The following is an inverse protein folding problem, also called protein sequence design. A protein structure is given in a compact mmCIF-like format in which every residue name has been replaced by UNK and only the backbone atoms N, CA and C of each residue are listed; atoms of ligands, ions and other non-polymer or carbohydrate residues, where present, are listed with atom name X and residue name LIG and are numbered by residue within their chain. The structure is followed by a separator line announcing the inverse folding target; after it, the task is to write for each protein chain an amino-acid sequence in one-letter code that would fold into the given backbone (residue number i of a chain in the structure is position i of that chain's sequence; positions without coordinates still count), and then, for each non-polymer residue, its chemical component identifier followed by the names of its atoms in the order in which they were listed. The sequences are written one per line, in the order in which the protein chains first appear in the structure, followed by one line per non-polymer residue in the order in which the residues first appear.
data_IF_298777731763
#
_entry.id   IF_298777731763
#
_cell.length_a   1.000
_cell.length_b   1.000
_cell.length_c   1.000
_cell.angle_alpha   90.00
_cell.angle_beta   90.00
_cell.angle_gamma   90.00
#
_symmetry.space_group_name_H-M   'P 1'
#
loop_
_entity.id
_entity.type
_entity.pdbx_description
1 polymer ?
#
# COMPACT_ATOMS: atom_id res chain seq x y z
N UNK A 1 -81.08 -48.94 -4.71
CA UNK A 1 -80.85 -47.74 -3.12
C UNK A 1 -80.23 -49.04 -2.10
N UNK A 2 -78.63 -49.21 -1.87
CA UNK A 2 -78.32 -49.78 -0.62
C UNK A 2 -77.45 -48.77 -0.02
N UNK A 3 -77.61 -47.93 1.07
CA UNK A 3 -76.85 -47.11 1.92
C UNK A 3 -76.20 -47.77 2.75
N UNK A 4 -74.66 -47.04 2.41
CA UNK A 4 -73.59 -47.96 3.47
C UNK A 4 -73.57 -46.76 4.17
N UNK A 5 -73.68 -47.11 5.69
CA UNK A 5 -73.60 -46.15 6.91
C UNK A 5 -72.21 -46.37 7.40
N UNK A 6 -71.68 -45.51 7.15
CA UNK A 6 -70.16 -44.99 7.32
C UNK A 6 -70.32 -44.50 9.06
N UNK A 7 -70.13 -45.59 10.17
CA UNK A 7 -69.76 -45.15 11.65
C UNK A 7 -68.69 -44.11 11.38
N UNK A 8 -68.24 -42.95 12.55
CA UNK A 8 -67.09 -42.55 12.24
C UNK A 8 -66.06 -43.15 13.86
N UNK A 9 -65.59 -43.75 14.11
CA UNK A 9 -64.36 -44.47 15.08
C UNK A 9 -64.01 -43.05 15.31
N UNK A 10 -64.15 -42.54 16.17
CA UNK A 10 -63.40 -41.75 17.31
C UNK A 10 -62.62 -42.42 18.41
N UNK A 11 -61.63 -41.56 17.64
CA UNK A 11 -60.09 -41.99 18.30
C UNK A 11 -60.20 -41.12 19.75
N UNK A 12 -60.52 -41.87 20.89
CA UNK A 12 -60.45 -40.82 22.59
C UNK A 12 -58.85 -40.91 22.34
N UNK A 13 -58.14 -39.69 21.81
CA UNK A 13 -56.98 -39.52 22.51
C UNK A 13 -57.28 -38.96 24.16
N UNK A 14 -57.50 -39.57 25.00
CA UNK A 14 -57.00 -39.51 26.11
C UNK A 14 -55.65 -39.17 26.66
N UNK A 15 -55.68 -37.63 26.55
CA UNK A 15 -54.79 -36.83 26.74
C UNK A 15 -54.03 -37.54 28.56
N UNK A 16 -53.45 -38.80 28.57
CA UNK A 16 -52.46 -38.53 30.27
C UNK A 16 -51.96 -37.70 30.40
N UNK A 17 -52.38 -36.73 31.11
CA UNK A 17 -51.61 -35.67 31.60
C UNK A 17 -50.31 -36.07 32.38
N UNK A 18 -48.80 -35.83 32.07
CA UNK A 18 -47.85 -36.47 32.69
C UNK A 18 -47.73 -36.04 34.29
N UNK A 19 -48.08 -36.79 34.83
CA UNK A 19 -48.29 -36.29 36.61
C UNK A 19 -46.86 -36.04 37.34
N UNK A 20 -46.10 -36.09 36.78
CA UNK A 20 -44.55 -36.27 37.13
C UNK A 20 -43.68 -35.08 36.41
N UNK A 21 -44.49 -34.43 35.24
CA UNK A 21 -44.21 -33.05 34.87
C UNK A 21 -44.89 -31.89 35.36
N UNK A 22 -45.71 -32.23 36.10
CA UNK A 22 -46.71 -31.35 36.79
C UNK A 22 -45.89 -31.13 37.95
N UNK A 23 -45.81 -32.35 38.72
CA UNK A 23 -45.23 -32.19 40.23
C UNK A 23 -43.92 -31.82 39.80
N UNK A 24 -42.85 -31.64 39.23
CA UNK A 24 -41.38 -31.69 38.91
C UNK A 24 -41.91 -29.95 38.51
N UNK A 25 -42.90 -28.94 37.64
CA UNK A 25 -42.65 -27.94 37.50
C UNK A 25 -43.56 -27.23 39.05
N UNK A 26 -43.80 -27.57 39.78
CA UNK A 26 -44.50 -27.61 41.41
C UNK A 26 -43.55 -27.38 42.55
N UNK A 27 -42.21 -28.09 41.70
CA UNK A 27 -40.99 -28.21 43.12
C UNK A 27 -40.15 -27.10 42.92
N UNK A 28 -39.31 -27.38 43.92
CA UNK A 28 -38.36 -25.97 43.56
C UNK A 28 -36.79 -26.50 43.57
N UNK A 29 -36.18 -25.88 43.40
CA UNK A 29 -34.76 -26.25 42.93
C UNK A 29 -34.10 -26.09 44.25
N UNK A 30 -33.28 -26.81 44.80
CA UNK A 30 -32.08 -26.72 45.70
C UNK A 30 -31.09 -25.55 45.72
N UNK A 31 -31.33 -24.44 46.66
CA UNK A 31 -30.72 -22.67 46.04
C UNK A 31 -31.20 -21.89 46.14
N UNK A 32 -32.38 -22.23 45.04
CA UNK A 32 -33.77 -21.15 44.18
C UNK A 32 -34.98 -21.18 44.69
N UNK A 33 -35.32 -21.88 46.17
CA UNK A 33 -36.71 -21.60 46.73
C UNK A 33 -37.94 -20.84 46.96
N UNK A 34 -37.58 -19.13 46.29
CA UNK A 34 -38.20 -18.15 45.83
C UNK A 34 -39.59 -18.85 44.72
N UNK A 35 -38.65 -19.37 43.63
CA UNK A 35 -39.39 -20.01 42.26
C UNK A 35 -39.58 -21.20 42.09
N UNK A 36 -40.71 -21.75 41.82
CA UNK A 36 -40.76 -23.00 41.25
C UNK A 36 -39.94 -23.57 39.94
N UNK A 37 -40.07 -24.46 39.40
CA UNK A 37 -39.46 -24.94 38.16
C UNK A 37 -40.16 -24.49 37.22
N UNK A 38 -41.34 -24.73 37.43
CA UNK A 38 -42.38 -24.48 36.31
C UNK A 38 -42.01 -22.82 36.24
N UNK A 39 -42.22 -22.49 37.29
CA UNK A 39 -41.73 -20.72 37.07
C UNK A 39 -40.42 -19.96 36.13
N UNK A 40 -39.85 -20.86 36.67
CA UNK A 40 -38.28 -20.52 36.24
C UNK A 40 -37.96 -20.73 34.76
N UNK A 41 -38.85 -22.12 34.39
CA UNK A 41 -38.81 -22.69 32.61
C UNK A 41 -39.11 -22.15 31.89
N UNK A 42 -41.06 -22.58 32.27
CA UNK A 42 -41.75 -22.33 31.26
C UNK A 42 -42.12 -20.82 30.85
N UNK A 43 -41.40 -19.80 31.36
CA UNK A 43 -41.70 -18.28 30.50
C UNK A 43 -40.23 -17.66 30.93
N UNK A 44 -39.49 -18.05 29.96
CA UNK A 44 -38.10 -17.80 29.55
C UNK A 44 -38.29 -17.18 28.08
N UNK A 45 -37.43 -15.65 28.27
CA UNK A 45 -37.36 -14.44 27.78
C UNK A 45 -36.15 -15.15 26.90
N UNK A 46 -35.79 -15.97 26.67
CA UNK A 46 -34.82 -17.01 25.49
C UNK A 46 -35.48 -17.79 24.85
N UNK A 47 -36.60 -18.10 25.36
CA UNK A 47 -37.13 -19.55 24.62
C UNK A 47 -38.26 -19.03 23.45
N UNK A 48 -38.13 -19.35 22.59
CA UNK A 48 -39.06 -18.96 21.28
C UNK A 48 -40.61 -20.05 21.45
N UNK A 49 -40.05 -21.55 22.26
CA UNK A 49 -40.82 -22.23 22.79
C UNK A 49 -40.48 -23.38 24.20
N UNK A 50 -41.47 -23.71 24.51
CA UNK A 50 -40.59 -24.91 25.43
C UNK A 50 -41.09 -26.16 25.28
N UNK A 51 -40.87 -26.77 25.16
CA UNK A 51 -41.44 -28.16 25.45
C UNK A 51 -40.70 -29.35 26.66
N UNK A 52 -41.77 -30.06 27.17
CA UNK A 52 -41.32 -31.11 28.23
C UNK A 52 -42.04 -32.47 27.70
N UNK A 53 -41.30 -33.63 28.20
CA UNK A 53 -41.31 -34.69 27.94
C UNK A 53 -41.00 -35.59 29.04
N UNK A 54 -41.76 -36.86 29.07
CA UNK A 54 -41.23 -37.97 29.89
C UNK A 54 -41.01 -39.15 29.00
N UNK A 55 -39.78 -39.73 29.37
CA UNK A 55 -39.15 -40.75 29.01
C UNK A 55 -38.50 -41.60 29.66
N UNK A 56 -38.16 -42.86 29.36
CA UNK A 56 -37.97 -44.13 30.20
C UNK A 56 -36.34 -44.44 30.47
N UNK A 57 -35.39 -43.80 31.21
CA UNK A 57 -34.11 -44.59 31.12
C UNK A 57 -33.68 -45.86 31.17
N UNK A 58 -32.12 -46.19 30.77
CA UNK A 58 -32.27 -47.46 30.40
C UNK A 58 -31.90 -48.70 31.42
N UNK A 59 -32.42 -48.16 32.55
CA UNK A 59 -32.55 -49.34 33.84
C UNK A 59 -33.83 -48.63 34.53
N UNK A 60 -34.82 -48.54 33.57
CA UNK A 60 -36.85 -47.96 34.06
C UNK A 60 -36.72 -47.42 34.39
N UNK A 61 -35.88 -46.49 34.65
CA UNK A 61 -36.18 -45.09 35.86
C UNK A 61 -37.14 -43.62 35.10
N UNK A 62 -37.72 -43.36 34.96
CA UNK A 62 -38.62 -42.25 34.89
C UNK A 62 -37.62 -41.08 34.30
N UNK A 63 -37.49 -40.07 33.22
CA UNK A 63 -36.60 -38.92 32.79
C UNK A 63 -37.51 -37.97 32.74
N UNK A 64 -37.82 -36.76 33.07
CA UNK A 64 -38.24 -35.72 32.32
C UNK A 64 -37.53 -34.87 31.88
N UNK A 65 -37.75 -34.67 30.45
CA UNK A 65 -36.60 -33.20 29.80
C UNK A 65 -37.25 -32.46 29.41
N UNK A 66 -37.05 -31.62 29.43
CA UNK A 66 -37.34 -30.04 29.28
C UNK A 66 -35.81 -29.54 27.90
N UNK A 67 -37.25 -29.11 26.71
CA UNK A 67 -36.06 -28.53 25.97
C UNK A 67 -36.48 -26.94 26.05
N UNK A 68 -35.88 -25.83 25.73
CA UNK A 68 -35.76 -24.70 25.12
C UNK A 68 -35.34 -24.33 23.80
N UNK A 69 -35.88 -24.21 22.83
CA UNK A 69 -35.60 -23.65 20.81
C UNK A 69 -35.73 -22.22 21.47
N UNK A 70 -34.52 -21.71 21.49
CA UNK A 70 -33.78 -20.21 21.47
C UNK A 70 -34.83 -19.29 20.25
N UNK A 71 -34.76 -17.57 20.77
CA UNK A 71 -35.21 -16.98 19.93
C UNK A 71 -33.94 -16.70 19.26
N UNK A 72 -33.93 -15.93 17.91
CA UNK A 72 -33.13 -15.22 17.22
C UNK A 72 -32.47 -15.81 16.76
N UNK A 73 -32.39 -16.99 16.23
CA UNK A 73 -31.40 -17.95 15.97
C UNK A 73 -30.35 -17.43 14.94
N UNK A 74 -32.00 -17.63 13.59
CA UNK A 74 -31.58 -17.56 12.39
C UNK A 74 -30.94 -15.76 11.70
N UNK A 75 -31.31 -15.23 12.88
CA UNK A 75 -31.78 -13.57 12.41
C UNK A 75 -29.62 -13.41 13.28
N UNK A 76 -29.69 -13.53 14.52
CA UNK A 76 -28.54 -13.08 14.80
C UNK A 76 -27.34 -14.02 13.76
N UNK A 77 -27.80 -15.10 13.02
CA UNK A 77 -26.51 -15.74 12.36
C UNK A 77 -26.30 -14.81 10.61
N UNK A 78 -27.61 -14.40 10.49
CA UNK A 78 -27.31 -13.94 9.24
C UNK A 78 -27.06 -12.02 9.12
N UNK A 79 -27.06 -11.52 10.12
CA UNK A 79 -26.54 -10.44 10.75
C UNK A 79 -24.91 -10.47 11.08
N UNK A 80 -25.01 -11.69 12.07
CA UNK A 80 -23.40 -12.08 12.04
C UNK A 80 -22.41 -12.13 10.91
N UNK A 81 -22.95 -12.83 9.67
CA UNK A 81 -22.58 -13.11 8.77
C UNK A 81 -22.17 -11.87 7.99
N UNK A 82 -23.29 -10.96 8.04
CA UNK A 82 -23.14 -9.37 6.97
C UNK A 82 -22.24 -8.82 7.75
N UNK A 83 -21.90 -8.44 8.98
CA UNK A 83 -21.63 -7.98 9.69
C UNK A 83 -19.81 -8.43 9.68
N UNK A 84 -19.55 -9.58 9.53
CA UNK A 84 -17.94 -9.88 9.20
C UNK A 84 -17.72 -9.84 7.65
N UNK A 85 -18.58 -9.97 6.98
CA UNK A 85 -18.67 -9.43 5.40
C UNK A 85 -18.18 -8.39 5.41
N UNK A 86 -18.88 -7.45 5.93
CA UNK A 86 -18.10 -5.66 5.79
C UNK A 86 -16.89 -5.20 6.80
N UNK A 87 -16.63 -6.04 7.87
CA UNK A 87 -15.24 -6.41 8.43
C UNK A 87 -14.04 -6.84 7.55
N UNK A 88 -14.73 -8.02 6.49
CA UNK A 88 -13.54 -8.38 5.54
C UNK A 88 -13.39 -7.43 4.44
N UNK A 89 -14.56 -6.65 3.77
CA UNK A 89 -14.62 -5.75 2.86
C UNK A 89 -13.77 -4.68 3.23
N UNK A 90 -13.87 -3.93 4.47
CA UNK A 90 -12.97 -2.69 5.09
C UNK A 90 -11.53 -2.90 5.32
N UNK A 91 -11.15 -4.21 5.24
CA UNK A 91 -9.82 -4.68 5.11
C UNK A 91 -8.64 -4.45 3.87
N UNK A 92 -9.58 -4.28 2.28
CA UNK A 92 -9.52 -4.01 1.35
C UNK A 92 -8.71 -2.71 1.01
N UNK A 93 -10.01 -1.78 2.19
CA UNK A 93 -9.52 -0.46 1.93
C UNK A 93 -8.58 -0.04 2.94
N UNK A 94 -7.55 -1.34 3.55
CA UNK A 94 -6.40 -0.97 4.42
C UNK A 94 -5.60 -0.88 3.37
N UNK A 95 -4.92 0.38 3.26
CA UNK A 95 -3.23 0.15 2.27
C UNK A 95 -2.81 -1.15 2.32
N UNK A 96 -2.97 -2.06 0.41
CA UNK A 96 -2.06 -3.15 0.42
C UNK A 96 -0.77 -2.75 -0.09
N UNK A 97 0.18 -3.70 0.10
CA UNK A 97 1.46 -3.78 -0.86
C UNK A 97 1.40 -2.87 -1.84
N UNK A 98 0.35 -2.78 -3.15
CA UNK A 98 0.63 -2.19 -4.23
C UNK A 98 -0.16 -0.95 -3.89
N UNK A 99 -0.86 -0.41 -3.28
CA UNK A 99 -1.35 1.23 -3.20
C UNK A 99 0.67 1.66 -2.30
N UNK A 100 0.93 1.04 -1.50
CA UNK A 100 2.24 1.68 -1.06
C UNK A 100 3.07 1.42 -2.15
N UNK A 101 3.37 0.77 -3.47
CA UNK A 101 4.00 0.73 -4.19
C UNK A 101 3.46 2.01 -5.06
N UNK A 102 2.57 2.01 -5.32
CA UNK A 102 1.66 3.74 -5.79
C UNK A 102 1.86 4.63 -5.71
N UNK A 103 1.91 4.25 -3.99
CA UNK A 103 2.74 5.99 -3.49
C UNK A 103 4.02 6.60 -3.78
N UNK A 104 4.61 5.23 -3.90
CA UNK A 104 6.27 5.22 -3.70
C UNK A 104 6.75 5.78 -5.53
N UNK A 105 6.06 5.30 -6.66
CA UNK A 105 5.89 5.47 -8.20
C UNK A 105 5.43 7.06 -7.95
N UNK A 106 4.58 7.59 -7.25
CA UNK A 106 3.64 8.45 -7.59
C UNK A 106 4.82 9.88 -6.88
N UNK A 107 5.43 9.48 -5.83
CA UNK A 107 6.40 10.51 -5.37
C UNK A 107 7.92 10.45 -6.22
N UNK A 108 8.33 9.09 -6.97
CA UNK A 108 8.94 9.24 -7.68
C UNK A 108 8.53 9.98 -9.11
N UNK A 109 7.36 9.93 -9.20
CA UNK A 109 6.90 10.63 -10.81
C UNK A 109 7.35 11.97 -10.60
N UNK A 110 7.13 12.97 -8.92
CA UNK A 110 6.96 14.30 -9.03
C UNK A 110 8.25 14.16 -8.67
N UNK A 111 9.28 13.82 -8.46
CA UNK A 111 10.47 13.77 -8.29
C UNK A 111 11.51 14.04 -9.88
N UNK A 112 11.32 13.19 -10.81
CA UNK A 112 11.22 13.08 -12.45
C UNK A 112 10.70 14.19 -13.34
N UNK A 113 9.38 14.71 -12.77
CA UNK A 113 9.01 15.66 -13.40
C UNK A 113 9.62 17.08 -12.96
N UNK A 114 9.75 17.25 -11.66
CA UNK A 114 10.78 18.24 -10.94
C UNK A 114 12.04 18.31 -11.98
N UNK A 115 12.87 17.17 -12.34
CA UNK A 115 14.02 17.04 -12.81
C UNK A 115 13.85 17.30 -14.07
N UNK A 116 12.81 17.22 -15.05
CA UNK A 116 12.34 17.10 -16.55
C UNK A 116 12.36 18.92 -16.52
N UNK A 117 11.98 19.50 -15.46
CA UNK A 117 11.49 20.94 -15.72
C UNK A 117 13.22 21.51 -15.78
N UNK A 118 13.48 20.97 -14.86
CA UNK A 118 15.29 21.19 -14.52
C UNK A 118 16.09 21.63 -15.85
N UNK A 119 15.86 20.44 -16.34
CA UNK A 119 17.04 20.06 -17.55
C UNK A 119 16.17 20.71 -18.73
N UNK A 120 14.73 21.05 -19.23
CA UNK A 120 14.17 21.97 -19.83
C UNK A 120 14.33 23.52 -19.54
N UNK A 121 14.72 23.89 -18.28
CA UNK A 121 14.76 25.55 -18.19
C UNK A 121 16.49 25.54 -18.67
N UNK A 122 17.69 24.68 -18.26
CA UNK A 122 18.79 24.29 -18.80
C UNK A 122 19.08 24.61 -20.02
N UNK A 123 18.19 23.83 -21.08
CA UNK A 123 18.19 23.96 -22.37
C UNK A 123 17.52 25.26 -22.78
N UNK A 124 16.27 25.96 -22.26
CA UNK A 124 16.00 26.90 -22.74
C UNK A 124 16.76 28.43 -22.50
N UNK A 125 17.91 28.08 -21.49
CA UNK A 125 18.76 29.25 -21.25
C UNK A 125 20.24 28.46 -23.11
N UNK A 126 20.10 29.47 -23.42
CA UNK A 126 20.50 29.19 -24.83
C UNK A 126 22.21 29.81 -24.73
N UNK A 127 22.79 29.59 -22.94
CA UNK A 127 24.08 29.99 -22.50
C UNK A 127 24.99 28.97 -23.13
N UNK A 128 26.13 29.51 -23.64
CA UNK A 128 27.36 28.89 -23.83
C UNK A 128 27.82 27.84 -22.74
N UNK A 129 28.57 26.87 -23.31
CA UNK A 129 29.11 26.43 -21.65
C UNK A 129 30.08 27.36 -21.06
N UNK A 130 29.91 27.55 -19.49
CA UNK A 130 30.66 27.88 -19.26
C UNK A 130 32.31 28.14 -19.04
N UNK A 131 32.89 26.78 -19.90
CA UNK A 131 33.92 26.42 -20.60
C UNK A 131 34.68 27.30 -21.73
N UNK A 132 33.48 26.93 -22.45
CA UNK A 132 33.74 28.24 -23.74
C UNK A 132 33.26 29.77 -23.48
N UNK A 133 32.94 30.13 -22.35
CA UNK A 133 32.64 31.35 -21.93
C UNK A 133 34.27 31.99 -21.93
N UNK A 134 35.35 31.27 -21.37
CA UNK A 134 36.44 31.38 -20.77
C UNK A 134 37.36 31.23 -22.14
N UNK A 135 37.01 30.29 -22.82
CA UNK A 135 38.08 30.02 -24.18
C UNK A 135 37.81 31.38 -24.96
N UNK A 136 36.20 31.82 -24.90
CA UNK A 136 35.94 33.42 -26.02
C UNK A 136 36.87 34.65 -24.99
N UNK A 137 36.50 34.54 -23.99
CA UNK A 137 37.64 35.79 -23.30
C UNK A 137 39.16 35.98 -24.02
N UNK A 138 40.00 34.34 -24.15
CA UNK A 138 41.22 34.21 -24.69
C UNK A 138 41.32 34.56 -26.13
N UNK A 139 39.96 34.30 -26.67
CA UNK A 139 40.06 34.44 -27.85
C UNK A 139 39.91 36.15 -28.29
N UNK A 140 39.19 36.67 -27.32
CA UNK A 140 39.06 38.29 -27.25
C UNK A 140 40.11 38.96 -27.47
N UNK A 141 41.00 38.31 -26.00
CA UNK A 141 42.67 39.00 -26.16
C UNK A 141 43.79 38.96 -27.12
N UNK A 142 43.73 37.54 -27.64
CA UNK A 142 43.96 37.22 -29.12
C UNK A 142 43.91 38.19 -30.30
N UNK A 143 42.48 38.36 -30.21
CA UNK A 143 42.19 39.18 -31.32
C UNK A 143 42.48 40.77 -31.05
N UNK A 144 42.79 41.04 -29.91
CA UNK A 144 43.36 42.70 -29.74
C UNK A 144 45.01 42.39 -29.95
N UNK A 145 45.46 41.26 -29.44
CA UNK A 145 46.56 41.34 -29.73
C UNK A 145 47.18 41.10 -31.48
N UNK A 146 46.11 40.77 -32.35
CA UNK A 146 46.25 40.32 -33.38
C UNK A 146 46.22 41.64 -34.19
N UNK A 147 45.37 42.86 -34.20
CA UNK A 147 44.69 43.82 -34.76
C UNK A 147 46.21 45.16 -34.14
N UNK A 148 46.72 45.04 -32.53
CA UNK A 148 47.77 45.45 -32.53
C UNK A 148 48.70 45.78 -33.14
N UNK A 149 49.16 44.20 -33.35
CA UNK A 149 50.16 43.48 -34.45
C UNK A 149 50.65 44.05 -35.70
N UNK A 150 48.89 44.19 -36.30
CA UNK A 150 48.57 44.77 -37.87
C UNK A 150 48.65 46.27 -37.88
N UNK A 151 48.09 46.66 -36.62
CA UNK A 151 48.62 47.97 -36.75
C UNK A 151 50.27 48.77 -36.62
N UNK A 152 50.93 48.14 -36.05
CA UNK A 152 52.28 48.42 -35.70
C UNK A 152 53.23 48.39 -37.31
N UNK A 153 54.02 49.86 -37.42
CA UNK A 153 55.04 49.62 -38.35
C UNK A 153 56.52 49.78 -37.49
N UNK A 154 57.21 49.43 -38.32
CA UNK A 154 58.89 48.86 -37.99
C UNK A 154 59.21 50.71 -37.23
N UNK A 155 59.05 51.67 -37.04
CA UNK A 155 59.04 52.74 -36.06
C UNK A 155 58.47 52.41 -35.11
N UNK A 156 57.11 52.32 -35.09
CA UNK A 156 56.78 51.92 -33.53
C UNK A 156 57.21 50.46 -32.77
N UNK A 157 58.05 49.76 -33.51
CA UNK A 157 58.94 48.79 -32.92
C UNK A 157 60.09 48.87 -32.34
N UNK A 158 60.57 49.84 -32.98
CA UNK A 158 61.99 50.78 -32.73
C UNK A 158 61.98 51.70 -31.84
N UNK A 159 60.98 52.22 -31.71
CA UNK A 159 60.71 53.08 -30.71
C UNK A 159 59.92 52.76 -29.21
N UNK A 160 59.32 51.22 -29.36
CA UNK A 160 59.26 50.67 -28.41
C UNK A 160 57.62 50.78 -28.00
N UNK A 161 56.89 51.47 -28.55
CA UNK A 161 55.79 52.17 -28.59
C UNK A 161 54.43 50.65 -28.92
N UNK A 162 54.59 49.72 -28.41
CA UNK A 162 53.82 48.17 -28.08
C UNK A 162 53.53 47.81 -26.88
N UNK A 163 52.13 47.34 -26.22
CA UNK A 163 51.76 47.90 -24.77
C UNK A 163 51.72 46.20 -24.43
N UNK A 164 51.20 45.68 -25.47
CA UNK A 164 50.64 43.99 -25.14
C UNK A 164 51.50 42.39 -24.76
N UNK A 165 53.07 42.61 -25.59
CA UNK A 165 53.83 41.55 -25.83
C UNK A 165 54.79 41.50 -25.76
N UNK A 166 55.46 40.78 -24.85
CA UNK A 166 57.21 40.57 -24.90
C UNK A 166 57.95 40.39 -26.01
N UNK A 167 58.70 41.26 -25.97
CA UNK A 167 59.74 41.15 -27.18
C UNK A 167 60.86 39.92 -26.79
N UNK A 168 61.25 39.11 -27.60
CA UNK A 168 62.20 37.84 -27.65
C UNK A 168 63.81 38.59 -27.87
N UNK A 169 64.47 38.09 -27.16
CA UNK A 169 66.01 39.14 -26.97
C UNK A 169 66.73 39.43 -28.09
N UNK A 170 66.32 38.85 -29.51
CA UNK A 170 67.05 39.12 -30.51
C UNK A 170 66.34 40.17 -31.46
N UNK A 171 65.37 40.48 -30.97
CA UNK A 171 64.28 41.85 -31.12
C UNK A 171 64.99 42.83 -30.39
N UNK A 172 64.39 42.90 -29.44
CA UNK A 172 65.38 43.97 -28.69
C UNK A 172 66.59 43.93 -29.49
N UNK A 173 67.38 43.06 -29.70
CA UNK A 173 68.87 43.35 -30.24
C UNK A 173 69.06 43.96 -31.37
N UNK A 174 67.81 43.23 -32.21
CA UNK A 174 67.25 44.18 -33.30
C UNK A 174 67.13 45.77 -33.61
N UNK A 175 66.46 46.38 -32.46
CA UNK A 175 65.58 47.22 -32.05
C UNK A 175 66.69 48.12 -31.51
N UNK A 176 67.93 47.80 -30.96
CA UNK A 176 69.07 48.73 -30.35
C UNK A 176 69.85 48.97 -31.79
N UNK A 177 69.98 47.93 -32.93
CA UNK A 177 70.70 48.10 -33.75
C UNK A 177 69.94 49.15 -35.13
N UNK A 178 68.62 49.15 -34.95
CA UNK A 178 67.88 49.94 -35.67
C UNK A 178 68.24 51.73 -34.46
N UNK A 179 68.32 51.70 -33.39
CA UNK A 179 68.09 53.00 -32.91
C UNK A 179 69.13 53.37 -32.85
N UNK A 180 70.50 52.74 -32.99
CA UNK A 180 72.02 53.58 -32.59
C UNK A 180 72.32 54.26 -34.31
N UNK A 181 72.36 55.39 -34.37
CA UNK A 181 73.00 55.94 -35.47
C UNK A 181 74.95 56.00 -35.06
N UNK A 182 75.37 55.50 -34.16
CA UNK A 182 76.50 55.38 -33.89
C UNK A 182 77.52 54.05 -34.50
N UNK A 183 78.22 54.08 -34.64
CA UNK A 183 79.02 53.03 -35.26
C UNK A 183 80.01 52.90 -33.99
N UNK A 184 79.97 51.43 -33.26
CA UNK A 184 81.25 50.92 -32.46
C UNK A 184 81.87 51.00 -32.97
N UNK A 185 83.09 51.70 -32.64
CA UNK A 185 84.60 51.93 -33.35
C UNK A 185 85.04 50.63 -33.40
N UNK A 186 85.20 49.61 -34.74
CA UNK A 186 85.32 48.15 -34.66
C UNK A 186 85.33 47.36 -35.84
N UNK A 187 84.00 47.35 -36.22
CA UNK A 187 83.18 47.10 -37.20
C UNK A 187 82.94 47.56 -38.50
N UNK A 188 83.44 46.61 -39.62
CA UNK A 188 83.47 47.29 -41.23
C UNK A 188 81.93 46.55 -41.95
N UNK A 189 80.97 46.44 -41.20
CA UNK A 189 79.65 46.31 -42.06
C UNK A 189 79.21 47.92 -42.35
N UNK A 190 78.86 48.62 -43.27
CA UNK A 190 77.94 49.77 -43.46
C UNK A 190 76.83 49.55 -42.53
N UNK A 191 76.59 50.49 -42.34
CA UNK A 191 74.86 51.16 -41.67
C UNK A 191 74.07 51.01 -41.76
N UNK A 192 73.86 50.69 -43.32
CA UNK A 192 72.76 50.50 -43.90
C UNK A 192 72.25 49.11 -44.17
N UNK A 193 73.39 48.52 -44.29
CA UNK A 193 73.22 46.65 -43.92
C UNK A 193 72.59 46.33 -42.70
N UNK A 194 73.10 46.98 -41.94
CA UNK A 194 72.76 46.50 -40.46
C UNK A 194 71.66 46.91 -40.27
N UNK A 195 70.71 48.33 -40.33
CA UNK A 195 69.90 48.85 -40.22
C UNK A 195 67.95 47.79 -41.33
N UNK A 196 69.13 47.03 -42.45
CA UNK A 196 68.22 45.96 -43.22
C UNK A 196 68.28 44.80 -42.65
N UNK A 197 69.06 44.69 -42.09
CA UNK A 197 69.15 43.19 -41.51
C UNK A 197 67.83 43.05 -40.39
N UNK A 198 68.49 44.07 -39.21
CA UNK A 198 67.42 44.45 -38.23
C UNK A 198 66.15 44.50 -38.41
N UNK A 199 65.57 45.10 -40.01
CA UNK A 199 64.30 45.93 -39.92
C UNK A 199 63.61 44.05 -40.67
N UNK A 200 64.46 43.34 -40.90
CA UNK A 200 64.12 42.05 -41.87
C UNK A 200 63.81 41.49 -41.09
N UNK A 201 64.57 41.04 -39.62
CA UNK A 201 64.30 40.06 -38.38
C UNK A 201 62.57 40.81 -37.65
N UNK A 202 62.72 42.09 -37.66
CA UNK A 202 61.27 42.45 -37.01
C UNK A 202 60.22 41.99 -37.97
N UNK A 203 60.14 42.64 -39.20
CA UNK A 203 59.17 42.08 -40.11
C UNK A 203 58.73 40.19 -39.91
N UNK A 204 59.96 39.90 -39.90
CA UNK A 204 59.74 38.39 -39.95
C UNK A 204 58.92 37.86 -38.81
N UNK A 205 59.58 38.85 -37.54
CA UNK A 205 59.37 38.43 -36.62
C UNK A 205 57.80 38.92 -36.22
N UNK A 206 57.40 40.17 -36.99
CA UNK A 206 55.42 40.25 -36.76
C UNK A 206 54.68 39.57 -37.29
N UNK A 207 55.52 38.89 -38.29
CA UNK A 207 54.72 37.87 -39.55
C UNK A 207 54.68 36.67 -38.99
N UNK A 208 55.64 35.92 -38.05
CA UNK A 208 55.46 34.90 -37.33
C UNK A 208 54.76 34.96 -36.32
N UNK A 209 54.42 35.94 -35.70
CA UNK A 209 53.95 36.32 -34.55
C UNK A 209 52.82 36.47 -34.63
N UNK A 210 51.72 37.02 -35.95
CA UNK A 210 50.33 37.23 -36.62
C UNK A 210 49.91 35.95 -36.89
N UNK A 211 51.10 34.77 -37.48
CA UNK A 211 50.82 33.74 -37.97
C UNK A 211 50.57 32.51 -36.92
N UNK A 212 51.14 32.90 -35.78
CA UNK A 212 50.71 32.31 -34.75
C UNK A 212 49.43 32.40 -33.62
N UNK A 213 49.86 33.42 -33.88
CA UNK A 213 48.47 34.13 -33.10
C UNK A 213 46.64 33.68 -34.09
N UNK A 214 46.82 34.12 -35.01
CA UNK A 214 45.81 33.82 -35.66
C UNK A 214 45.80 31.83 -35.89
N UNK A 215 46.51 30.98 -35.96
CA UNK A 215 46.60 29.87 -35.59
C UNK A 215 45.96 29.46 -33.89
N UNK A 216 46.24 30.37 -33.35
CA UNK A 216 45.76 29.97 -31.57
C UNK A 216 44.26 30.33 -32.07
N UNK A 217 44.13 31.41 -32.20
CA UNK A 217 42.44 31.77 -32.63
C UNK A 217 41.76 30.74 -33.32
N UNK A 218 41.87 29.76 -34.54
CA UNK A 218 40.97 28.72 -35.01
C UNK A 218 41.39 28.17 -34.47
N UNK A 219 42.50 27.49 -33.56
CA UNK A 219 42.43 26.57 -32.32
C UNK A 219 41.44 26.38 -31.56
N UNK A 220 41.34 27.64 -30.70
CA UNK A 220 40.64 28.07 -29.86
C UNK A 220 39.02 28.05 -30.03
N UNK A 221 38.84 28.94 -31.14
CA UNK A 221 37.56 28.61 -31.98
C UNK A 221 37.05 27.40 -32.28
N UNK A 222 38.08 26.46 -32.77
CA UNK A 222 37.14 25.10 -33.32
C UNK A 222 36.99 24.49 -31.64
N UNK A 223 37.52 25.15 -30.62
CA UNK A 223 37.85 23.72 -29.20
C UNK A 223 35.92 24.63 -28.47
N UNK A 224 36.10 26.25 -28.48
CA UNK A 224 34.76 26.53 -28.01
C UNK A 224 33.39 25.56 -28.73
N UNK A 225 33.64 24.94 -30.38
CA UNK A 225 32.71 24.71 -31.07
C UNK A 225 32.52 23.45 -30.62
N UNK A 226 33.54 22.26 -30.51
CA UNK A 226 33.77 20.90 -30.11
C UNK A 226 32.69 20.82 -28.71
N UNK A 227 32.88 21.83 -27.38
CA UNK A 227 33.13 22.18 -26.38
C UNK A 227 31.01 22.40 -26.69
N UNK A 228 30.66 23.27 -27.18
CA UNK A 228 29.55 23.77 -26.84
C UNK A 228 28.55 22.31 -27.72
N UNK A 229 29.06 22.01 -28.72
CA UNK A 229 28.52 20.57 -29.36
C UNK A 229 28.18 19.39 -28.56
N UNK A 230 29.53 19.35 -27.60
CA UNK A 230 29.05 18.20 -26.43
C UNK A 230 28.42 18.30 -25.68
N UNK A 231 28.16 19.90 -25.62
CA UNK A 231 27.19 20.07 -24.27
C UNK A 231 25.33 19.98 -24.83
N UNK A 232 25.46 20.30 -26.06
CA UNK A 232 24.02 20.13 -26.29
C UNK A 232 23.62 18.66 -26.57
N UNK A 233 24.88 17.62 -27.02
CA UNK A 233 24.99 16.31 -26.98
C UNK A 233 24.74 15.68 -25.94
N UNK A 234 25.43 15.87 -24.72
CA UNK A 234 24.81 15.72 -22.89
C UNK A 234 23.64 16.63 -22.88
N UNK A 235 23.07 17.75 -23.08
CA UNK A 235 21.80 17.88 -22.90
C UNK A 235 20.60 16.89 -23.07
N UNK A 236 20.71 16.75 -24.47
CA UNK A 236 19.72 16.14 -25.52
C UNK A 236 19.97 14.58 -25.14
N UNK A 237 21.04 13.76 -24.76
CA UNK A 237 20.44 12.80 -24.10
C UNK A 237 19.99 12.42 -22.78
N UNK A 238 20.02 13.94 -21.61
CA UNK A 238 19.90 13.68 -20.69
C UNK A 238 18.27 14.26 -20.61
N UNK A 239 17.54 15.06 -21.55
CA UNK A 239 16.67 15.28 -21.98
C UNK A 239 15.53 13.89 -22.35
N UNK A 240 16.40 12.99 -23.03
CA UNK A 240 15.85 11.51 -23.37
C UNK A 240 15.51 10.98 -22.51
N UNK A 241 16.77 10.41 -21.29
CA UNK A 241 16.48 9.77 -20.10
C UNK A 241 15.66 10.09 -19.28
N UNK A 242 15.33 11.61 -18.89
CA UNK A 242 14.57 11.91 -18.10
C UNK A 242 13.39 11.84 -18.59
N UNK A 243 12.85 12.02 -19.66
CA UNK A 243 11.29 11.95 -20.74
C UNK A 243 11.29 10.09 -20.42
N UNK A 244 11.99 9.51 -20.81
CA UNK A 244 11.75 7.91 -21.06
C UNK A 244 11.52 7.23 -19.40
N UNK A 245 12.61 7.97 -18.43
CA UNK A 245 11.96 7.66 -16.62
C UNK A 245 10.40 8.02 -16.33
N UNK A 246 10.05 9.23 -16.71
CA UNK A 246 8.48 9.76 -16.59
C UNK A 246 7.41 9.31 -17.27
N UNK A 247 7.90 8.30 -18.73
CA UNK A 247 7.34 7.43 -19.51
C UNK A 247 6.61 6.19 -18.85
N UNK A 248 8.32 5.74 -18.18
CA UNK A 248 7.85 4.27 -17.31
C UNK A 248 7.61 4.35 -16.35
N UNK A 249 7.60 5.33 -15.51
CA UNK A 249 6.81 5.56 -14.36
C UNK A 249 5.16 5.59 -14.76
N UNK A 250 5.07 6.40 -15.85
CA UNK A 250 3.00 6.35 -15.61
C UNK A 250 2.88 4.95 -16.65
N UNK A 251 3.30 4.16 -17.36
CA UNK A 251 3.40 3.29 -17.18
C UNK A 251 2.92 2.60 -16.28
N UNK A 252 3.84 2.12 -15.61
CA UNK A 252 3.86 1.42 -14.36
C UNK A 252 2.93 1.41 -13.23
N UNK A 253 2.59 3.21 -13.55
CA UNK A 253 1.26 3.70 -12.38
C UNK A 253 0.16 3.31 -12.94
N UNK A 254 -0.21 3.15 -14.04
CA UNK A 254 -1.55 2.48 -14.59
C UNK A 254 -1.10 1.27 -14.56
N UNK A 255 -0.49 0.24 -15.08
CA UNK A 255 -0.73 -0.91 -14.74
C UNK A 255 -1.07 -1.33 -13.26
N UNK A 256 -0.07 -0.91 -12.16
CA UNK A 256 -0.79 -0.78 -10.78
C UNK A 256 -2.21 -0.58 -10.71
N UNK A 257 -2.47 0.68 -10.86
CA UNK A 257 -3.92 1.36 -10.44
C UNK A 257 -5.06 -0.12 -11.05
N UNK A 258 -4.47 -0.37 -12.46
CA UNK A 258 -5.46 -1.44 -12.85
C UNK A 258 -5.39 -2.48 -12.25
N UNK A 259 -4.25 -3.11 -11.96
CA UNK A 259 -4.14 -4.43 -10.49
C UNK A 259 -4.97 -4.46 -9.26
N UNK A 260 -4.60 -2.99 -8.66
CA UNK A 260 -5.73 -2.61 -7.80
C UNK A 260 -7.28 -2.86 -7.72
N UNK A 261 -7.23 -2.34 -8.88
CA UNK A 261 -9.30 -2.13 -9.25
C UNK A 261 -9.35 -3.86 -9.45
N UNK A 262 -8.89 -4.32 -10.58
CA UNK A 262 -9.33 -5.95 -10.63
C UNK A 262 -8.91 -7.09 -9.36
N UNK A 263 -8.09 -6.33 -8.14
CA UNK A 263 -8.19 -7.26 -7.43
C UNK A 263 -9.03 -6.85 -6.47
N UNK A 264 -9.40 -6.38 -6.08
CA UNK A 264 -10.62 -5.30 -5.66
C UNK A 264 -12.08 -5.61 -5.91
N UNK A 265 -12.03 -6.19 -7.12
CA UNK A 265 -13.72 -6.54 -8.19
C UNK A 265 -13.62 -8.43 -7.62
N UNK A 266 -12.16 -8.59 -7.77
CA UNK A 266 -12.17 -10.17 -7.40
C UNK A 266 -12.50 -10.77 -6.02
N UNK A 267 -11.78 -9.55 -5.03
CA UNK A 267 -12.08 -9.96 -3.95
C UNK A 267 -13.10 -9.68 -3.19
N UNK A 268 -13.80 -8.63 -3.51
CA UNK A 268 -15.71 -8.40 -3.46
C UNK A 268 -16.65 -9.55 -4.00
N UNK A 269 -16.11 -10.22 -4.97
CA UNK A 269 -16.66 -10.93 -5.62
C UNK A 269 -16.58 -12.38 -4.56
N UNK A 270 -15.46 -12.89 -4.02
CA UNK A 270 -15.36 -13.89 -3.48
C UNK A 270 -15.68 -13.66 -1.73
N UNK A 271 -15.85 -12.73 -1.19
CA UNK A 271 -16.53 -12.27 -0.14
C UNK A 271 -17.96 -12.27 -0.18
N UNK A 272 -18.74 -11.99 -1.28
CA UNK A 272 -20.19 -12.30 -2.18
C UNK A 272 -20.21 -13.72 -2.39
N UNK A 273 -19.84 -14.65 -2.90
CA UNK A 273 -19.73 -15.64 -3.00
C UNK A 273 -19.62 -16.45 -1.97
N UNK A 274 -18.89 -16.42 -0.95
CA UNK A 274 -18.89 -16.70 0.55
C UNK A 274 -20.04 -16.39 1.60
N UNK A 275 -20.51 -15.40 1.36
CA UNK A 275 -21.63 -14.95 2.13
C UNK A 275 -22.75 -15.74 1.53
N UNK A 276 -22.87 -15.56 0.51
CA UNK A 276 -24.08 -16.51 -0.39
C UNK A 276 -24.18 -18.17 0.28
N UNK A 277 -22.87 -18.35 -0.52
CA UNK A 277 -22.35 -20.01 0.48
C UNK A 277 -22.98 -19.86 1.88
N UNK A 278 -22.54 -19.49 2.60
CA UNK A 278 -23.09 -19.61 4.00
C UNK A 278 -24.76 -19.62 4.29
N UNK A 279 -25.19 -18.45 3.49
CA UNK A 279 -26.48 -18.46 3.87
C UNK A 279 -27.11 -19.74 3.59
N UNK A 280 -26.51 -20.69 2.03
CA UNK A 280 -27.39 -21.30 1.41
C UNK A 280 -26.89 -22.73 2.61
N UNK A 281 -26.17 -23.03 3.09
CA UNK A 281 -25.86 -24.06 4.07
C UNK A 281 -27.09 -24.21 4.82
N UNK A 282 -27.48 -25.10 5.24
CA UNK A 282 -28.91 -25.50 6.00
C UNK A 282 -29.94 -24.84 6.15
N UNK A 283 -31.21 -24.83 6.00
CA UNK A 283 -32.31 -24.17 6.56
C UNK A 283 -32.41 -24.95 8.20
N UNK A 284 -31.97 -25.38 8.70
CA UNK A 284 -32.47 -25.71 9.76
C UNK A 284 -30.92 -25.17 10.80
N UNK A 285 -31.39 -24.28 11.24
CA UNK A 285 -30.80 -23.33 11.87
C UNK A 285 -31.72 -23.51 13.35
N UNK A 286 -30.68 -23.68 14.00
CA UNK A 286 -31.58 -23.59 15.42
C UNK A 286 -30.86 -24.06 16.75
N UNK A 287 -30.75 -23.82 17.70
CA UNK A 287 -30.15 -23.48 19.01
C UNK A 287 -31.49 -24.24 20.28
N UNK A 288 -31.01 -25.18 20.97
CA UNK A 288 -31.31 -26.02 21.92
C UNK A 288 -31.09 -25.86 22.72
N UNK A 289 -31.53 -25.49 24.40
CA UNK A 289 -31.45 -25.60 25.61
C UNK A 289 -31.88 -26.83 26.37
N UNK A 290 -31.30 -27.54 26.47
CA UNK A 290 -31.89 -29.08 27.35
C UNK A 290 -31.43 -28.89 28.77
N UNK A 291 -32.76 -29.71 29.71
CA UNK A 291 -32.12 -30.01 30.92
C UNK A 291 -32.85 -31.36 31.02
N UNK A 292 -32.57 -32.36 31.88
CA UNK A 292 -33.11 -33.57 32.20
C UNK A 292 -32.87 -34.00 33.35
N UNK A 293 -34.03 -34.92 34.10
CA UNK A 293 -34.62 -34.79 35.46
C UNK A 293 -34.62 -36.29 35.78
N UNK A 294 -34.08 -37.08 36.51
CA UNK A 294 -34.41 -38.26 37.11
C UNK A 294 -35.56 -38.22 38.04
N UNK A 295 -36.82 -38.95 37.74
CA UNK A 295 -37.31 -39.23 39.25
C UNK A 295 -37.17 -40.34 39.71
N UNK A 296 -36.15 -40.14 41.04
CA UNK A 296 -35.96 -40.88 42.15
C UNK A 296 -37.52 -41.74 42.89
N UNK A 297 -37.15 -42.61 43.64
CA UNK A 297 -38.11 -44.21 44.30
C UNK A 297 -39.07 -42.85 45.45
N UNK A 298 -38.10 -42.19 45.88
CA UNK A 298 -38.72 -40.86 46.94
C UNK A 298 -39.69 -40.23 46.58
N UNK A 299 -39.93 -39.66 45.21
CA UNK A 299 -40.38 -38.63 44.47
C UNK A 299 -39.48 -37.63 44.56
N UNK A 300 -38.35 -37.51 44.53
CA UNK A 300 -37.53 -36.21 44.43
C UNK A 300 -36.09 -36.57 43.14
N UNK A 301 -36.46 -35.02 43.05
CA UNK A 301 -35.82 -35.35 41.58
C UNK A 301 -34.52 -34.60 41.41
N UNK A 302 -33.87 -35.13 40.33
CA UNK A 302 -32.59 -35.25 40.32
C UNK A 302 -31.78 -34.83 39.00
N UNK A 303 -31.04 -33.63 38.58
CA UNK A 303 -30.44 -33.02 37.46
C UNK A 303 -29.84 -34.68 36.89
N UNK A 304 -30.14 -34.94 35.60
CA UNK A 304 -29.17 -36.05 35.40
C UNK A 304 -28.35 -35.40 33.91
N UNK A 305 -28.60 -33.82 33.03
CA UNK A 305 -28.26 -33.72 31.77
C UNK A 305 -29.07 -32.17 31.97
N UNK A 306 -27.40 -31.23 31.36
CA UNK A 306 -27.89 -29.76 31.08
C UNK A 306 -26.91 -29.67 29.88
N UNK A 307 -27.48 -29.11 29.31
CA UNK A 307 -26.55 -28.85 28.47
C UNK A 307 -27.27 -27.97 26.78
N UNK A 308 -26.74 -27.22 25.90
CA UNK A 308 -27.02 -26.95 25.02
C UNK A 308 -27.07 -27.56 23.09
N UNK A 309 -27.39 -28.00 22.55
CA UNK A 309 -27.13 -28.19 21.03
C UNK A 309 -27.48 -27.39 19.87
N UNK A 310 -27.07 -27.11 18.96
CA UNK A 310 -27.08 -26.39 17.75
C UNK A 310 -26.72 -26.86 16.63
N UNK A 311 -27.15 -26.18 15.33
CA UNK A 311 -26.65 -26.08 14.19
C UNK A 311 -26.81 -25.19 13.56
N UNK A 312 -25.54 -24.60 13.20
CA UNK A 312 -24.92 -22.97 12.89
C UNK A 312 -24.64 -23.41 11.32
N UNK A 313 -24.90 -22.01 10.61
CA UNK A 313 -24.32 -21.88 9.29
C UNK A 313 -23.11 -22.10 9.16
N UNK A 314 -22.11 -21.67 10.39
CA UNK A 314 -21.20 -21.17 10.75
C UNK A 314 -20.05 -21.98 11.44
N UNK A 315 -20.71 -22.95 12.64
CA UNK A 315 -20.31 -23.74 13.71
C UNK A 315 -20.26 -25.13 13.14
N UNK A 316 -21.54 -25.46 12.14
CA UNK A 316 -22.49 -26.41 11.99
C UNK A 316 -22.64 -27.22 13.42
N UNK A 317 -23.11 -28.50 13.31
CA UNK A 317 -23.06 -29.07 14.53
C UNK A 317 -22.64 -28.60 16.08
N UNK A 318 -22.80 -28.33 16.80
CA UNK A 318 -22.62 -27.84 18.44
C UNK A 318 -23.36 -29.09 19.25
N UNK A 319 -22.60 -29.75 20.37
CA UNK A 319 -23.39 -30.05 21.54
C UNK A 319 -22.42 -29.82 22.84
N UNK A 320 -22.59 -29.17 23.65
CA UNK A 320 -22.29 -28.70 24.69
C UNK A 320 -22.45 -29.21 25.94
N UNK A 321 -22.34 -29.89 26.80
CA UNK A 321 -22.75 -30.30 28.56
C UNK A 321 -22.13 -29.22 29.33
N UNK A 322 -23.23 -28.85 30.04
CA UNK A 322 -22.44 -27.44 31.33
C UNK A 322 -22.26 -28.38 31.68
N UNK A 323 -20.68 -28.09 32.09
CA UNK A 323 -19.61 -28.34 33.04
C UNK A 323 -20.13 -28.14 34.69
N UNK A 324 -21.08 -27.33 35.05
CA UNK A 324 -21.72 -26.86 35.98
C UNK A 324 -23.17 -26.52 35.80
N UNK A 325 -24.18 -27.43 35.93
CA UNK A 325 -25.71 -27.34 35.60
C UNK A 325 -26.32 -26.24 36.44
N UNK A 326 -25.42 -25.43 37.94
CA UNK A 326 -26.07 -24.64 38.78
C UNK A 326 -25.66 -23.50 38.56
N UNK A 327 -24.45 -23.04 37.56
CA UNK A 327 -24.31 -22.00 36.68
C UNK A 327 -25.40 -21.11 35.49
N UNK A 328 -26.18 -22.42 34.72
CA UNK A 328 -26.76 -22.28 33.88
C UNK A 328 -28.51 -22.22 34.83
N UNK A 329 -28.97 -22.86 35.88
CA UNK A 329 -29.48 -22.72 36.71
C UNK A 329 -29.66 -21.03 37.19
N UNK A 330 -28.71 -20.86 37.66
CA UNK A 330 -28.28 -19.61 38.19
C UNK A 330 -28.79 -18.15 36.91
N UNK A 331 -28.53 -18.52 35.73
CA UNK A 331 -28.80 -17.65 34.48
C UNK A 331 -30.14 -18.00 34.19
N UNK A 332 -30.90 -18.79 34.32
CA UNK A 332 -32.11 -18.88 34.27
C UNK A 332 -33.13 -18.14 35.05
N UNK A 333 -32.34 -18.08 36.66
CA UNK A 333 -32.90 -17.49 37.82
C UNK A 333 -32.63 -15.82 37.23
N UNK A 334 -32.11 -15.22 36.84
CA UNK A 334 -31.50 -14.40 36.45
C UNK A 334 -32.40 -13.53 35.65
N UNK A 335 -33.23 -14.57 34.36
CA UNK A 335 -33.85 -14.24 33.25
C UNK A 335 -33.41 -12.85 32.77
N UNK A 336 -32.19 -12.99 32.22
CA UNK A 336 -32.15 -11.54 31.83
C UNK A 336 -31.60 -11.74 30.12
N UNK A 337 -31.40 -13.31 29.97
CA UNK A 337 -30.91 -13.43 28.55
C UNK A 337 -32.21 -13.21 27.86
N UNK A 338 -32.14 -12.52 26.65
CA UNK A 338 -33.76 -12.15 26.10
C UNK A 338 -33.20 -13.11 24.91
N UNK A 339 -32.17 -12.96 23.65
CA UNK A 339 -32.42 -13.81 22.63
C UNK A 339 -30.68 -14.87 22.60
N UNK A 340 -30.30 -15.06 21.58
CA UNK A 340 -29.45 -16.06 20.94
C UNK A 340 -28.05 -15.48 21.22
N UNK A 341 -28.06 -14.17 20.64
CA UNK A 341 -26.89 -12.99 20.74
C UNK A 341 -26.07 -13.41 22.30
N UNK A 342 -26.96 -12.84 23.40
CA UNK A 342 -26.94 -12.93 25.08
C UNK A 342 -26.49 -14.11 25.34
N UNK A 343 -27.38 -14.85 25.06
CA UNK A 343 -26.81 -16.36 25.42
C UNK A 343 -25.47 -16.90 24.85
N UNK A 344 -25.24 -16.76 23.61
CA UNK A 344 -23.52 -16.81 23.38
C UNK A 344 -22.52 -15.81 24.09
N UNK A 345 -22.86 -14.51 24.01
CA UNK A 345 -22.11 -13.66 25.07
C UNK A 345 -21.87 -14.39 26.25
N UNK A 346 -22.63 -14.75 27.42
CA UNK A 346 -22.66 -15.21 28.91
C UNK A 346 -22.38 -16.82 29.04
N UNK A 347 -22.29 -17.20 27.40
CA UNK A 347 -21.50 -18.55 27.70
C UNK A 347 -19.96 -18.93 26.93
N UNK A 348 -19.86 -17.50 26.42
CA UNK A 348 -18.31 -17.39 26.03
C UNK A 348 -18.68 -17.64 24.08
N UNK A 349 -19.72 -18.87 23.45
CA UNK A 349 -19.79 -18.81 22.06
C UNK A 349 -19.59 -17.60 21.47
N UNK A 350 -19.70 -16.94 21.66
CA UNK A 350 -19.24 -15.58 20.65
C UNK A 350 -17.80 -15.09 20.43
N UNK A 351 -17.32 -15.77 21.37
CA UNK A 351 -15.86 -14.98 21.23
C UNK A 351 -15.40 -16.60 20.06
N UNK A 352 -15.62 -17.76 20.16
CA UNK A 352 -15.59 -19.00 19.42
C UNK A 352 -16.03 -19.13 17.86
N UNK A 353 -17.41 -18.29 17.74
CA UNK A 353 -17.36 -17.71 16.34
C UNK A 353 -16.36 -16.48 15.65
N UNK A 354 -16.16 -15.68 16.53
CA UNK A 354 -15.32 -14.26 15.91
C UNK A 354 -13.78 -15.44 15.67
N UNK A 355 -13.44 -15.85 16.61
CA UNK A 355 -12.17 -17.29 15.86
C UNK A 355 -12.56 -18.00 14.54
N UNK A 356 -13.16 -18.36 14.54
CA UNK A 356 -14.25 -19.25 13.94
C UNK A 356 -14.05 -17.96 12.26
N UNK A 357 -14.65 -17.58 12.14
CA UNK A 357 -14.70 -16.35 11.06
C UNK A 357 -13.00 -15.57 10.86
N UNK A 358 -12.15 -15.33 11.86
CA UNK A 358 -10.62 -15.45 11.83
C UNK A 358 -10.32 -16.21 10.67
N UNK A 359 -10.58 -17.32 10.74
CA UNK A 359 -9.65 -18.88 10.15
C UNK A 359 -10.68 -18.79 8.53
N UNK A 360 -11.91 -18.66 8.48
CA UNK A 360 -12.33 -17.50 7.33
C UNK A 360 -11.85 -16.93 6.58
N UNK A 361 -11.59 -15.79 7.09
CA UNK A 361 -10.34 -14.39 6.89
C UNK A 361 -9.36 -14.59 5.85
N UNK A 362 -8.65 -15.58 7.02
CA UNK A 362 -7.08 -15.77 6.50
C UNK A 362 -7.41 -16.85 5.47
N UNK A 363 -8.34 -17.70 5.20
CA UNK A 363 -8.20 -18.33 4.10
C UNK A 363 -9.02 -18.05 2.87
N UNK A 364 -9.68 -16.59 2.83
CA UNK A 364 -9.87 -16.14 1.87
C UNK A 364 -8.78 -15.10 1.56
N UNK A 365 -7.87 -14.75 2.55
CA UNK A 365 -6.86 -13.57 2.27
C UNK A 365 -5.77 -14.64 1.35
N UNK A 366 -5.49 -15.68 1.73
CA UNK A 366 -5.04 -16.42 1.10
C UNK A 366 -4.89 -17.09 -0.31
N UNK A 367 -6.17 -16.75 -0.81
CA UNK A 367 -6.28 -17.23 -2.00
C UNK A 367 -6.35 -15.85 -2.78
N UNK A 368 -6.35 -14.63 -2.75
CA UNK A 368 -5.58 -13.31 -3.59
C UNK A 368 -4.34 -13.40 -3.58
#
# INVERSE_FOLDING_TARGET
MRNLCMLPLAFLIYGCSDHDIEDLKGSTIPGYSSYTVGQLFDNRKLCKSVDWSTRNGERGEKIIDYSCVMRDVLEFEERFIEESAEDFLGLIGRKSGTEYRIDEITEGLVYHERYLTHVLDEIEMDEPHPEAIRLGQRVAVLIEKREELSSLTLDDVAEGRFSTFRLPFDIISARHEMATDSIPLGYSEPNVERQDRAKRIIETFLEEEKRTTLSDIERLEREIDEINKRAEENRARSLASARRAVDENKNLLAELEEEVVVRAEKFETLVRDFVAELKNQSDDVYALESFSWVVAPNGTYEVLHAGFEGHSRIRGYVNTTYHNYRHAIDRIYENRLQNYEEFLRATGGHAEMNQIMSRYRGSLISTL
#
